data_IF_860313626269
#
_entry.id   IF_860313626269
#
_cell.length_a   1.000
_cell.length_b   1.000
_cell.length_c   1.000
_cell.angle_alpha   90.00
_cell.angle_beta   90.00
_cell.angle_gamma   90.00
#
_symmetry.space_group_name_H-M   'P 1'
#
loop_
_entity.id
_entity.type
_entity.pdbx_description
1 polymer ?
#
# COMPACT_ATOMS: atom_id res chain seq x y z
N UNK A 1 27.65 24.63 11.51
CA UNK A 1 27.43 24.07 12.83
C UNK A 1 26.23 23.08 12.49
N UNK A 2 26.65 22.02 12.73
CA UNK A 2 25.68 20.81 12.15
C UNK A 2 24.63 20.47 13.56
N UNK A 3 23.27 21.34 12.68
CA UNK A 3 22.34 21.19 13.74
C UNK A 3 22.15 19.37 14.09
N UNK A 4 22.59 18.75 14.85
CA UNK A 4 21.87 17.29 15.13
C UNK A 4 20.87 17.46 15.66
N UNK A 5 19.50 17.44 14.48
CA UNK A 5 18.36 17.13 15.03
C UNK A 5 18.16 15.85 15.54
N UNK A 6 18.04 15.81 17.13
CA UNK A 6 17.17 14.66 17.84
C UNK A 6 15.96 14.64 16.97
N UNK A 7 15.92 13.57 16.43
CA UNK A 7 14.57 13.05 16.01
C UNK A 7 13.52 12.57 17.40
N UNK A 8 12.72 13.79 17.17
CA UNK A 8 11.95 13.49 18.45
C UNK A 8 11.38 12.78 17.83
N UNK A 9 11.31 11.34 18.26
CA UNK A 9 10.33 10.21 18.16
C UNK A 9 8.92 10.63 18.44
N UNK A 10 8.32 11.28 17.83
CA UNK A 10 7.12 11.48 17.93
C UNK A 10 6.22 10.87 17.03
N UNK A 11 4.98 10.35 17.41
CA UNK A 11 4.08 9.59 16.63
C UNK A 11 3.05 11.06 15.70
N UNK A 12 3.55 10.29 14.16
CA UNK A 12 2.68 11.47 13.47
C UNK A 12 1.35 11.53 13.40
N UNK A 13 0.58 10.80 14.50
CA UNK A 13 -0.85 10.35 14.51
C UNK A 13 -1.35 11.39 16.01
N UNK A 14 -0.83 10.86 16.71
CA UNK A 14 -1.22 11.34 18.37
C UNK A 14 -0.49 12.00 18.90
N UNK A 15 1.09 12.27 18.22
CA UNK A 15 1.81 13.27 18.72
C UNK A 15 2.47 12.93 20.36
N UNK A 16 1.88 11.78 20.28
CA UNK A 16 3.04 11.25 21.97
C UNK A 16 4.30 10.51 21.45
N UNK A 17 5.18 9.75 21.99
CA UNK A 17 6.42 9.42 22.02
C UNK A 17 6.07 8.17 20.89
N UNK A 18 7.14 7.83 20.14
CA UNK A 18 7.38 6.28 19.34
C UNK A 18 8.81 6.08 19.85
N UNK A 19 8.86 4.71 19.74
CA UNK A 19 9.81 4.06 19.88
C UNK A 19 9.88 3.06 18.72
N UNK A 20 12.42 3.00 18.53
CA UNK A 20 12.29 2.08 17.25
C UNK A 20 11.71 0.86 17.89
N UNK A 21 11.36 0.04 17.07
CA UNK A 21 11.00 -1.05 16.81
C UNK A 21 11.50 -2.53 15.73
N UNK A 22 12.16 -2.27 15.19
CA UNK A 22 13.18 -3.00 13.65
C UNK A 22 13.11 -2.31 12.62
N UNK A 23 14.88 -2.74 12.26
CA UNK A 23 15.02 -2.75 10.86
C UNK A 23 14.69 -3.67 9.95
N UNK A 24 14.35 -3.02 8.90
CA UNK A 24 13.96 -4.02 7.36
C UNK A 24 14.91 -3.67 6.06
N UNK A 25 15.84 -4.53 6.06
CA UNK A 25 16.26 -4.45 4.74
C UNK A 25 15.55 -4.46 3.33
N UNK A 26 15.09 -3.73 2.67
CA UNK A 26 14.17 -3.45 1.49
C UNK A 26 15.37 -3.73 0.21
N UNK A 27 14.93 -4.25 -0.84
CA UNK A 27 15.68 -4.07 -2.01
C UNK A 27 14.59 -3.49 -3.14
N UNK A 28 15.71 -3.91 -4.73
CA UNK A 28 14.39 -3.19 -5.54
C UNK A 28 15.52 -3.55 -7.51
N UNK A 29 14.98 -3.63 -8.16
CA UNK A 29 15.21 -3.60 -9.35
C UNK A 29 15.85 -1.98 -9.69
N UNK A 30 17.35 -2.42 -10.54
CA UNK A 30 17.79 -0.90 -10.84
C UNK A 30 18.69 -0.43 -9.18
N UNK A 31 18.31 1.00 -9.53
CA UNK A 31 18.43 1.94 -8.27
C UNK A 31 17.20 2.50 -8.09
N UNK A 32 16.45 1.41 -7.57
CA UNK A 32 14.73 1.46 -7.08
C UNK A 32 14.99 2.45 -5.72
N UNK A 33 14.18 3.57 -5.81
CA UNK A 33 14.23 4.57 -4.23
C UNK A 33 14.15 3.20 -2.99
N UNK A 34 13.41 2.39 -3.45
CA UNK A 34 13.56 1.16 -2.32
C UNK A 34 14.88 0.41 -1.14
N UNK A 35 15.73 0.95 -2.30
CA UNK A 35 17.02 0.01 -2.21
C UNK A 35 17.72 0.78 -0.80
N UNK A 36 17.25 0.46 0.30
CA UNK A 36 17.41 0.85 1.61
C UNK A 36 16.95 0.11 2.91
N UNK A 37 17.47 0.28 4.10
CA UNK A 37 17.12 -0.16 5.49
C UNK A 37 16.12 0.96 5.88
N UNK A 38 14.85 0.34 6.14
CA UNK A 38 13.59 1.03 6.28
C UNK A 38 13.64 0.79 8.42
N UNK A 39 13.40 1.76 8.57
CA UNK A 39 13.35 2.16 10.38
C UNK A 39 12.02 2.07 10.48
N UNK A 40 11.52 0.74 10.72
CA UNK A 40 10.11 0.77 11.56
C UNK A 40 10.22 1.24 13.19
N UNK A 41 8.92 2.04 13.40
CA UNK A 41 8.53 2.79 14.65
C UNK A 41 7.35 2.43 15.08
N UNK A 42 7.29 2.43 16.28
CA UNK A 42 5.91 2.24 17.31
C UNK A 42 5.61 2.96 18.02
N UNK A 43 4.00 3.39 18.27
CA UNK A 43 3.49 4.20 19.10
C UNK A 43 3.08 3.35 19.79
N UNK A 44 3.16 3.24 21.26
CA UNK A 44 2.48 2.29 22.01
C UNK A 44 1.27 3.29 23.13
N UNK A 45 1.27 4.26 22.49
CA UNK A 45 -0.02 4.94 22.44
C UNK A 45 -1.49 4.69 21.89
N UNK A 46 -0.93 5.07 20.46
CA UNK A 46 -2.23 5.06 19.39
C UNK A 46 -2.00 3.21 18.77
N UNK A 47 -1.14 2.38 18.78
CA UNK A 47 -1.10 1.36 17.73
C UNK A 47 -0.26 1.53 17.08
N UNK A 48 0.13 2.86 16.18
CA UNK A 48 0.35 3.00 14.59
C UNK A 48 1.96 2.16 14.38
N UNK A 49 2.49 1.63 13.33
CA UNK A 49 3.59 1.59 12.89
C UNK A 49 3.38 1.76 11.79
N UNK A 50 4.82 2.57 11.82
CA UNK A 50 5.23 3.34 10.40
C UNK A 50 6.92 3.28 9.89
N UNK A 51 7.42 4.19 9.27
CA UNK A 51 8.77 3.89 8.47
C UNK A 51 8.89 5.43 9.04
N UNK A 52 9.96 5.18 9.33
CA UNK A 52 10.54 7.20 9.83
C UNK A 52 11.62 7.75 8.55
N UNK A 53 12.42 6.89 8.06
CA UNK A 53 13.33 7.13 7.45
C UNK A 53 13.60 6.98 5.96
N UNK A 54 11.77 7.21 5.21
CA UNK A 54 11.80 7.92 3.52
C UNK A 54 11.38 8.89 3.66
N UNK A 55 11.90 9.60 2.64
CA UNK A 55 11.29 10.98 2.35
C UNK A 55 10.43 11.30 1.56
N UNK A 56 9.45 12.20 1.37
CA UNK A 56 8.07 12.78 0.42
C UNK A 56 8.43 12.90 -0.99
N UNK A 57 10.28 13.11 -1.63
CA UNK A 57 10.69 13.07 -2.44
C UNK A 57 11.16 11.80 -2.71
N UNK A 58 11.38 10.66 -2.21
CA UNK A 58 11.40 9.52 -2.68
C UNK A 58 10.64 8.80 -2.96
N UNK A 59 9.20 8.89 -2.24
CA UNK A 59 7.75 8.63 -2.26
C UNK A 59 7.39 9.39 -3.76
N UNK A 60 7.90 10.08 -3.53
CA UNK A 60 7.25 11.33 -5.19
C UNK A 60 7.77 10.59 -6.40
N UNK A 61 9.02 10.51 -6.17
CA UNK A 61 9.94 9.77 -7.91
C UNK A 61 9.22 8.06 -7.76
N UNK A 62 9.22 7.07 -6.67
CA UNK A 62 8.45 6.10 -6.89
C UNK A 62 6.97 6.17 -8.12
N UNK A 63 6.61 7.15 -7.39
CA UNK A 63 4.79 7.67 -8.01
C UNK A 63 4.95 8.06 -10.07
N UNK A 64 6.31 8.51 -9.76
CA UNK A 64 6.19 9.01 -11.28
C UNK A 64 7.59 8.26 -12.16
N UNK A 65 8.17 7.56 -11.88
CA UNK A 65 9.08 7.18 -12.37
C UNK A 65 8.59 5.25 -12.09
N UNK A 66 8.70 4.96 -11.10
CA UNK A 66 8.92 3.51 -10.70
C UNK A 66 7.56 2.67 -10.74
N UNK A 67 6.50 3.31 -10.59
CA UNK A 67 4.85 2.65 -10.41
C UNK A 67 4.35 2.14 -11.57
N UNK A 68 3.99 0.71 -11.65
CA UNK A 68 3.43 0.37 -12.62
C UNK A 68 1.43 0.60 -12.62
N UNK A 69 1.05 1.04 -11.52
CA UNK A 69 -0.07 0.11 -11.28
C UNK A 69 -1.23 0.97 -12.52
N UNK A 70 -0.58 1.90 -13.29
CA UNK A 70 -1.78 1.86 -14.57
C UNK A 70 -1.80 0.52 -15.44
N UNK A 71 -1.19 -0.70 -15.40
CA UNK A 71 -0.94 -1.45 -15.98
C UNK A 71 -1.40 -2.78 -15.57
N UNK A 72 -1.88 -2.75 -14.14
CA UNK A 72 -2.01 -4.02 -13.16
C UNK A 72 -3.65 -4.07 -13.53
N UNK A 73 -4.08 -5.61 -13.69
CA UNK A 73 -5.23 -6.12 -13.09
C UNK A 73 -6.07 -5.60 -11.87
N UNK A 74 -5.24 -5.63 -10.65
CA UNK A 74 -6.09 -5.08 -9.47
C UNK A 74 -6.40 -3.98 -9.37
N UNK A 75 -6.20 -2.65 -10.61
CA UNK A 75 -6.83 -2.05 -10.41
C UNK A 75 -7.86 -1.34 -11.70
N UNK A 76 -8.15 -2.64 -12.47
CA UNK A 76 -9.16 -3.09 -13.59
C UNK A 76 -10.65 -2.33 -12.96
N UNK A 77 -10.68 -1.18 -13.23
CA UNK A 77 -12.16 -0.17 -12.63
C UNK A 77 -13.52 -1.04 -13.56
N UNK A 78 -13.36 -1.90 -14.31
CA UNK A 78 -14.21 -2.81 -15.01
C UNK A 78 -14.56 -4.47 -13.76
N UNK A 79 -13.71 -4.94 -13.56
CA UNK A 79 -13.75 -6.64 -12.56
C UNK A 79 -14.86 -6.70 -11.84
N UNK A 80 -15.58 -7.50 -11.51
CA UNK A 80 -16.24 -7.52 -10.39
C UNK A 80 -16.32 -7.45 -9.07
N UNK A 81 -14.77 -7.68 -8.96
CA UNK A 81 -14.15 -7.15 -7.11
C UNK A 81 -14.44 -6.02 -7.09
N UNK A 82 -13.96 -4.79 -8.10
CA UNK A 82 -13.73 -3.95 -7.67
C UNK A 82 -15.33 -3.00 -7.76
N UNK A 83 -16.18 -3.15 -8.29
CA UNK A 83 -17.34 -2.93 -8.28
C UNK A 83 -17.65 -3.38 -7.42
N UNK A 84 -17.77 -4.52 -6.57
CA UNK A 84 -18.32 -4.77 -5.65
C UNK A 84 -17.82 -3.80 -4.54
N UNK A 85 -16.31 -3.51 -4.57
CA UNK A 85 -15.88 -2.57 -3.40
C UNK A 85 -16.28 -0.98 -3.41
N UNK A 86 -16.37 -0.98 -4.55
CA UNK A 86 -17.44 0.90 -4.98
C UNK A 86 -18.89 0.94 -4.32
N UNK A 87 -19.58 -0.24 -4.63
CA UNK A 87 -20.94 -0.11 -3.97
C UNK A 87 -20.63 -0.43 -2.43
N UNK A 88 -19.67 -0.93 -1.75
CA UNK A 88 -19.43 -0.92 -1.02
C UNK A 88 -19.20 0.54 -0.20
N UNK A 89 -18.29 1.12 -0.85
CA UNK A 89 -18.00 2.86 -0.81
C UNK A 89 -19.25 3.54 -0.57
N UNK A 90 -19.92 3.52 -1.63
CA UNK A 90 -21.18 4.23 -1.53
C UNK A 90 -22.35 3.87 -0.66
N UNK A 91 -22.40 2.98 -0.20
CA UNK A 91 -23.01 2.68 0.78
C UNK A 91 -22.61 2.53 2.03
N UNK A 92 -21.75 2.81 2.25
CA UNK A 92 -20.51 3.83 3.25
C UNK A 92 -21.35 5.14 3.48
N UNK A 93 -20.91 5.68 2.61
CA UNK A 93 -21.44 7.30 2.00
C UNK A 93 -22.92 7.76 2.32
N UNK A 94 -23.78 6.86 1.64
CA UNK A 94 -24.99 7.46 2.01
C UNK A 94 -25.16 7.05 2.96
N UNK A 95 -25.74 6.12 3.64
CA UNK A 95 -25.56 5.62 5.48
C UNK A 95 -26.10 7.33 5.78
N UNK A 96 -25.09 8.19 5.94
CA UNK A 96 -25.80 9.53 6.70
C UNK A 96 -26.91 10.56 5.95
N UNK A 97 -27.69 10.11 5.09
CA UNK A 97 -28.17 10.96 4.34
C UNK A 97 -28.10 12.36 4.27
N UNK A 98 -26.71 12.92 4.15
CA UNK A 98 -26.07 13.91 3.99
C UNK A 98 -26.43 14.48 2.32
N UNK A 99 -27.28 15.95 1.96
CA UNK A 99 -26.91 15.95 0.87
C UNK A 99 -25.44 16.73 0.07
N UNK A 100 -24.56 15.47 -0.63
CA UNK A 100 -23.41 16.28 -1.10
C UNK A 100 -23.62 17.08 -2.85
N UNK A 101 -23.20 17.96 -2.53
CA UNK A 101 -23.20 18.91 -3.75
C UNK A 101 -22.15 18.59 -4.55
N UNK A 102 -20.66 18.22 -4.02
CA UNK A 102 -19.23 17.86 -4.91
C UNK A 102 -19.07 16.97 -4.60
N UNK A 103 -18.63 15.77 -4.51
CA UNK A 103 -17.34 15.10 -4.14
C UNK A 103 -15.98 15.17 -4.96
N UNK A 104 -14.70 14.64 -4.01
CA UNK A 104 -13.71 15.06 -4.81
C UNK A 104 -13.05 13.57 -4.17
N UNK A 105 -12.49 12.73 -4.94
CA UNK A 105 -11.74 11.32 -4.75
C UNK A 105 -10.21 11.83 -4.64
N UNK A 106 -9.58 11.77 -4.34
CA UNK A 106 -7.72 11.92 -3.83
C UNK A 106 -7.06 11.08 -3.66
N UNK A 107 -6.20 11.20 -5.22
CA UNK A 107 -5.23 9.57 -5.39
C UNK A 107 -6.69 8.78 -6.25
N UNK A 108 -7.23 9.65 -6.73
CA UNK A 108 -8.36 8.21 -7.76
C UNK A 108 -8.01 7.40 -8.89
N UNK A 109 -6.52 7.53 -9.27
CA UNK A 109 -6.04 6.51 -9.84
C UNK A 109 -6.84 6.65 -11.78
N UNK A 110 -7.26 5.25 -11.83
CA UNK A 110 -8.08 5.32 -13.11
C UNK A 110 -9.50 5.68 -12.86
N UNK A 111 -9.95 6.55 -11.98
CA UNK A 111 -11.25 7.34 -11.74
C UNK A 111 -12.44 6.18 -11.63
N UNK A 112 -11.95 5.16 -11.59
CA UNK A 112 -13.06 3.91 -11.18
C UNK A 112 -14.09 4.22 -10.70
N UNK A 113 -13.84 4.74 -9.09
CA UNK A 113 -15.24 4.84 -8.23
C UNK A 113 -15.95 5.78 -8.82
N UNK A 114 -15.74 7.00 -9.16
CA UNK A 114 -15.93 8.30 -9.50
C UNK A 114 -16.87 7.29 -11.04
N UNK A 115 -16.39 7.33 -11.94
CA UNK A 115 -17.25 6.81 -12.76
C UNK A 115 -17.98 5.36 -12.96
N UNK A 116 -17.98 5.06 -11.64
CA UNK A 116 -18.80 4.00 -11.37
C UNK A 116 -20.15 5.04 -10.74
N UNK A 117 -19.60 6.15 -9.83
CA UNK A 117 -20.60 6.72 -9.01
C UNK A 117 -21.96 7.52 -10.65
N UNK A 118 -20.81 7.92 -10.96
CA UNK A 118 -22.09 8.35 -12.05
C UNK A 118 -22.51 7.56 -12.69
N UNK A 119 -22.47 6.52 -13.55
CA UNK A 119 -23.17 5.41 -14.10
C UNK A 119 -24.32 4.61 -13.67
N UNK A 120 -24.32 5.07 -12.22
CA UNK A 120 -24.85 4.61 -10.90
C UNK A 120 -26.12 5.81 -10.48
N UNK A 121 -25.55 6.65 -11.06
CA UNK A 121 -27.06 8.00 -11.02
C UNK A 121 -26.67 8.89 -9.44
N UNK A 122 -25.33 8.80 -9.33
CA UNK A 122 -24.89 9.72 -8.01
C UNK A 122 -24.82 11.02 -8.42
N UNK A 123 -26.30 11.94 -7.56
CA UNK A 123 -26.63 12.95 -7.71
C UNK A 123 -25.24 14.35 -7.67
N UNK A 124 -24.53 14.21 -7.10
CA UNK A 124 -23.41 14.72 -6.60
C UNK A 124 -22.82 14.81 -8.16
N UNK A 125 -21.78 16.44 -8.29
CA UNK A 125 -20.29 16.08 -9.05
C UNK A 125 -19.49 15.94 -8.70
N UNK A 126 -18.76 14.47 -9.69
CA UNK A 126 -17.93 13.79 -9.24
C UNK A 126 -16.46 14.43 -9.47
N UNK A 127 -15.55 14.60 -8.88
CA UNK A 127 -14.05 15.09 -9.04
C UNK A 127 -12.77 14.13 -9.26
N UNK A 128 -11.76 13.64 -9.63
CA UNK A 128 -10.81 13.01 -9.45
C UNK A 128 -9.61 13.84 -9.30
N UNK A 129 -8.62 13.68 -8.54
CA UNK A 129 -7.14 14.21 -8.32
C UNK A 129 -6.55 13.04 -8.19
N UNK A 130 -5.75 13.25 -9.02
CA UNK A 130 -3.93 12.30 -8.78
C UNK A 130 -3.16 13.03 -9.29
N UNK A 131 -1.98 12.47 -8.87
CA UNK A 131 -0.72 12.77 -9.46
C UNK A 131 0.14 11.97 -10.60
N UNK A 132 -0.14 10.84 -10.47
CA UNK A 132 0.02 10.06 -11.77
C UNK A 132 -1.22 10.40 -13.17
N UNK A 133 -0.47 11.12 -13.70
CA UNK A 133 -1.23 11.89 -15.16
C UNK A 133 -1.30 10.88 -16.13
N UNK A 134 -0.57 9.37 -15.93
CA UNK A 134 -1.13 8.55 -16.49
C UNK A 134 -2.07 7.48 -16.28
N UNK A 135 -2.68 7.53 -15.32
CA UNK A 135 -3.75 6.81 -14.69
C UNK A 135 -4.62 7.55 -14.69
N UNK A 136 -4.59 8.91 -15.10
CA UNK A 136 -5.87 9.80 -15.40
C UNK A 136 -6.71 9.24 -16.76
N UNK A 137 -7.91 8.91 -16.34
CA UNK A 137 -8.45 8.41 -17.50
C UNK A 137 -9.09 9.44 -18.72
N UNK A 138 -8.88 9.38 -19.85
CA UNK A 138 -9.56 10.00 -20.61
C UNK A 138 -10.36 9.65 -21.62
N UNK A 139 -11.75 10.14 -21.31
CA UNK A 139 -13.31 9.96 -21.51
C UNK A 139 -14.08 10.87 -21.89
N UNK A 140 -15.48 10.59 -22.24
CA UNK A 140 -16.63 11.59 -22.28
C UNK A 140 -17.45 11.50 -21.05
N UNK A 141 -17.25 10.95 -19.82
CA UNK A 141 -18.03 11.35 -19.09
C UNK A 141 -17.96 12.67 -18.34
N UNK A 142 -18.90 13.21 -17.43
CA UNK A 142 -19.08 14.38 -16.61
C UNK A 142 -17.98 15.09 -15.57
N UNK A 143 -17.53 13.78 -15.11
CA UNK A 143 -16.56 13.30 -14.33
C UNK A 143 -15.38 14.13 -14.61
N UNK A 144 -14.60 14.99 -13.56
CA UNK A 144 -13.75 16.05 -13.74
C UNK A 144 -12.33 15.68 -13.21
N UNK A 145 -11.37 15.12 -14.08
CA UNK A 145 -10.08 14.97 -13.44
C UNK A 145 -8.85 16.04 -13.30
N UNK A 146 -8.25 16.26 -12.33
CA UNK A 146 -7.11 17.26 -12.39
C UNK A 146 -5.94 16.54 -11.55
N UNK A 147 -4.78 17.17 -12.32
CA UNK A 147 -3.52 16.74 -12.06
C UNK A 147 -3.64 17.75 -10.70
N UNK A 148 -2.80 16.92 -9.53
CA UNK A 148 -3.06 17.55 -7.78
C UNK A 148 -2.31 16.46 -6.56
N UNK A 149 -1.64 16.75 -5.46
CA UNK A 149 -1.51 16.42 -4.90
C UNK A 149 -2.40 16.53 -3.72
N UNK A 150 -2.35 15.61 -2.42
CA UNK A 150 -3.20 14.90 -1.17
C UNK A 150 -2.94 16.56 -0.46
N UNK A 151 -1.52 17.06 -0.79
CA UNK A 151 -1.02 17.98 0.03
C UNK A 151 -0.82 19.65 -0.56
N UNK A 152 -1.95 19.80 -1.46
CA UNK A 152 -2.20 20.76 -2.40
C UNK A 152 -2.86 20.59 -3.47
N UNK A 153 -4.47 20.89 -2.90
CA UNK A 153 -5.16 20.23 -3.56
C UNK A 153 -5.62 21.54 -4.72
N UNK A 154 -5.99 21.01 -5.74
CA UNK A 154 -6.31 22.29 -7.18
C UNK A 154 -7.89 22.87 -6.55
N UNK A 155 -8.20 23.27 -5.70
CA UNK A 155 -9.66 23.67 -5.13
C UNK A 155 -9.91 24.97 -4.33
N UNK A 156 -10.18 25.96 -4.65
CA UNK A 156 -10.93 26.86 -3.72
C UNK A 156 -11.44 26.55 -2.48
N UNK A 157 -10.89 27.66 -1.36
CA UNK A 157 -11.47 27.60 -0.27
C UNK A 157 -13.00 27.12 0.10
N UNK A 158 -13.56 25.82 0.94
CA UNK A 158 -15.15 25.76 1.37
C UNK A 158 -15.69 25.44 -0.62
N UNK A 159 -15.31 24.62 -1.11
CA UNK A 159 -15.98 24.33 -2.73
C UNK A 159 -16.50 22.63 -2.52
N UNK A 160 -15.68 21.73 -1.69
CA UNK A 160 -15.98 20.19 -1.33
C UNK A 160 -16.69 19.77 -0.44
N UNK A 161 -18.04 19.10 -0.93
CA UNK A 161 -18.96 18.58 0.14
C UNK A 161 -18.20 17.28 1.56
N UNK A 162 -17.60 16.47 0.65
CA UNK A 162 -17.24 15.02 1.03
C UNK A 162 -16.04 15.06 -0.37
N UNK A 163 -14.59 14.71 1.04
CA UNK A 163 -13.63 14.61 0.06
C UNK A 163 -13.25 12.57 0.33
N UNK A 164 -13.06 11.73 -0.78
CA UNK A 164 -11.93 10.72 -0.36
C UNK A 164 -11.21 9.84 -0.87
N UNK A 165 -10.45 9.33 0.35
CA UNK A 165 -9.01 8.72 0.44
C UNK A 165 -8.93 7.80 0.50
N UNK A 166 -9.02 6.95 -0.74
CA UNK A 166 -8.60 5.18 -0.42
C UNK A 166 -7.70 5.18 -0.88
N UNK A 167 -6.75 3.97 0.11
CA UNK A 167 -5.53 4.03 -0.12
C UNK A 167 -4.07 4.67 -0.52
N UNK A 168 -4.21 5.74 0.26
CA UNK A 168 -3.54 6.96 0.00
C UNK A 168 -2.70 7.56 1.06
N UNK A 169 -3.53 7.22 2.64
CA UNK A 169 -2.75 7.34 3.90
C UNK A 169 -1.51 7.01 4.17
N UNK A 170 -1.43 5.96 3.93
CA UNK A 170 -0.52 4.81 4.43
C UNK A 170 0.94 5.26 3.12
N UNK A 171 0.35 6.00 2.10
CA UNK A 171 1.58 6.16 1.39
C UNK A 171 2.21 8.13 1.58
N UNK A 172 1.46 8.75 2.24
CA UNK A 172 1.81 10.50 2.17
C UNK A 172 2.66 10.67 3.56
N UNK A 173 3.85 11.11 3.26
CA UNK A 173 4.68 11.27 5.00
C UNK A 173 3.74 12.58 5.41
N UNK A 174 3.43 13.32 5.15
CA UNK A 174 3.12 14.56 5.80
C UNK A 174 1.25 14.79 5.81
N UNK A 175 0.71 14.04 6.76
CA UNK A 175 -0.88 13.32 7.27
C UNK A 175 -1.72 15.09 7.78
N UNK A 176 -0.82 15.72 8.63
CA UNK A 176 -1.17 16.65 9.26
C UNK A 176 -1.45 17.75 7.64
N UNK A 177 -0.32 18.48 6.60
CA UNK A 177 -0.41 18.92 5.43
C UNK A 177 -1.57 18.55 4.66
N UNK A 178 -2.15 17.44 4.52
CA UNK A 178 -2.87 16.57 3.72
C UNK A 178 -4.20 16.86 4.52
N UNK A 179 -4.10 16.98 5.73
CA UNK A 179 -5.59 17.22 6.48
C UNK A 179 -5.91 18.34 6.69
N UNK A 180 -4.88 19.76 6.81
CA UNK A 180 -4.99 21.10 6.70
C UNK A 180 -5.18 21.52 5.11
N UNK A 181 -5.06 20.80 4.16
CA UNK A 181 -5.81 21.22 3.04
C UNK A 181 -7.21 20.37 2.59
N UNK A 182 -7.19 19.40 2.89
CA UNK A 182 -8.61 18.50 3.45
C UNK A 182 -9.51 19.58 3.93
N UNK A 183 -9.06 20.11 5.18
CA UNK A 183 -9.79 21.16 6.06
C UNK A 183 -10.17 22.55 5.62
N UNK A 184 -9.25 22.86 4.79
CA UNK A 184 -9.07 24.21 3.50
C UNK A 184 -10.05 24.46 2.55
N UNK A 185 -10.47 23.45 2.04
CA UNK A 185 -10.98 22.89 0.95
C UNK A 185 -12.47 22.37 0.84
N UNK A 186 -12.88 21.71 2.10
CA UNK A 186 -14.26 21.56 2.76
C UNK A 186 -14.97 22.73 3.20
N UNK A 187 -16.54 22.62 2.77
CA UNK A 187 -17.32 23.08 3.36
C UNK A 187 -17.02 23.31 5.16
N UNK A 188 -17.79 23.93 5.30
CA UNK A 188 -18.35 23.93 6.78
C UNK A 188 -19.45 22.80 6.82
N UNK A 189 -18.91 21.84 8.11
CA UNK A 189 -19.92 20.52 8.01
C UNK A 189 -19.72 19.96 7.04
N UNK A 190 -18.57 19.91 6.15
CA UNK A 190 -17.97 18.38 4.81
C UNK A 190 -17.89 17.87 5.41
N UNK A 191 -17.46 16.53 4.85
CA UNK A 191 -16.65 15.35 5.50
C UNK A 191 -15.82 14.79 4.44
N UNK A 192 -15.13 14.26 5.06
CA UNK A 192 -13.86 13.40 4.61
C UNK A 192 -13.98 11.66 4.76
N UNK A 193 -13.95 11.21 4.11
CA UNK A 193 -13.76 9.56 3.98
C UNK A 193 -12.38 8.98 3.73
N UNK A 194 -11.87 8.32 5.10
CA UNK A 194 -10.56 7.48 4.69
C UNK A 194 -10.56 6.03 4.16
N UNK A 195 -10.19 5.54 3.42
CA UNK A 195 -10.25 3.86 3.55
C UNK A 195 -8.70 3.92 3.77
N UNK A 196 -7.77 2.94 4.35
CA UNK A 196 -6.46 2.11 4.53
C UNK A 196 -6.60 0.68 5.09
N UNK A 197 -5.73 -0.07 4.41
CA UNK A 197 -5.66 -1.08 5.02
C UNK A 197 -5.49 -1.64 6.37
N UNK A 198 -6.59 -1.88 7.36
CA UNK A 198 -6.63 -2.40 8.55
C UNK A 198 -5.46 -3.48 9.57
N UNK A 199 -4.13 -2.76 9.66
CA UNK A 199 -2.85 -3.25 10.16
C UNK A 199 -2.93 -4.56 11.53
N UNK A 200 -4.11 -3.57 12.20
CA UNK A 200 -4.50 -5.03 13.34
C UNK A 200 -5.05 -6.07 12.96
N UNK A 201 -5.53 -6.00 12.14
CA UNK A 201 -6.31 -7.12 11.24
C UNK A 201 -5.12 -8.22 10.33
N UNK A 202 -3.93 -7.65 9.93
CA UNK A 202 -2.55 -8.35 9.06
C UNK A 202 -2.58 -10.04 9.64
N UNK A 203 -2.29 -10.09 10.86
CA UNK A 203 -2.29 -11.30 11.59
C UNK A 203 -3.39 -12.68 10.97
N UNK A 204 -4.73 -11.71 11.49
CA UNK A 204 -5.89 -12.67 10.60
C UNK A 204 -5.75 -12.49 9.43
N UNK A 205 -5.17 -12.31 8.59
CA UNK A 205 -5.48 -12.30 7.08
C UNK A 205 -4.17 -12.30 6.56
N UNK A 206 -3.03 -13.12 7.01
CA UNK A 206 -2.08 -12.91 6.76
C UNK A 206 -2.13 -13.47 4.58
N UNK A 207 -0.88 -12.57 4.30
CA UNK A 207 -0.77 -13.66 2.74
C UNK A 207 0.62 -13.84 3.01
N UNK A 208 1.12 -14.65 3.02
CA UNK A 208 2.10 -15.37 3.45
C UNK A 208 3.09 -14.72 4.69
N UNK A 209 4.38 -14.84 4.44
CA UNK A 209 5.06 -14.47 5.42
C UNK A 209 5.48 -13.10 5.83
N UNK A 210 5.09 -12.17 4.69
CA UNK A 210 5.65 -10.78 4.98
C UNK A 210 4.64 -9.72 4.53
N UNK A 211 4.20 -10.35 3.05
CA UNK A 211 3.22 -9.12 2.51
C UNK A 211 2.99 -7.93 2.77
N UNK A 212 2.17 -7.81 3.33
CA UNK A 212 1.58 -6.37 4.05
C UNK A 212 2.50 -5.62 4.56
N UNK A 213 4.10 -6.22 5.07
CA UNK A 213 5.07 -4.94 5.07
C UNK A 213 5.97 -5.19 4.43
N UNK A 214 5.91 -6.14 3.26
CA UNK A 214 6.58 -5.95 2.27
C UNK A 214 5.93 -4.57 0.72
N UNK A 215 4.66 -4.51 1.20
CA UNK A 215 4.37 -3.37 0.35
C UNK A 215 5.07 -2.28 1.05
N UNK A 216 6.35 -1.17 0.26
CA UNK A 216 7.47 -0.82 0.60
C UNK A 216 6.83 0.65 0.48
N UNK A 217 6.14 0.92 -0.50
CA UNK A 217 5.34 1.87 -0.41
C UNK A 217 4.20 2.73 0.81
N UNK A 218 3.92 1.77 1.43
CA UNK A 218 3.18 1.52 2.69
C UNK A 218 3.65 1.95 3.80
N UNK A 219 4.11 3.04 4.28
CA UNK A 219 4.78 3.99 5.04
C UNK A 219 3.87 3.89 6.29
N UNK A 220 2.98 4.05 6.52
CA UNK A 220 2.19 3.79 7.91
C UNK A 220 0.97 2.73 7.87
N UNK A 221 1.28 1.99 8.61
CA UNK A 221 0.25 0.72 8.98
C UNK A 221 -0.79 1.05 10.04
N UNK A 222 -1.72 1.25 9.57
CA UNK A 222 -2.85 2.01 11.15
C UNK A 222 -3.54 1.28 11.13
N UNK A 223 -4.14 1.85 12.72
CA UNK A 223 -5.45 0.86 13.71
C UNK A 223 -6.14 2.44 13.53
N UNK A 224 -7.35 1.92 13.46
CA UNK A 224 -8.55 2.61 14.46
C UNK A 224 -8.11 3.88 15.26
N UNK A 225 -7.52 3.28 16.09
CA UNK A 225 -7.50 4.17 17.08
C UNK A 225 -6.26 5.51 16.60
N UNK A 226 -5.29 5.13 15.67
CA UNK A 226 -4.62 5.87 15.26
C UNK A 226 -4.73 6.63 14.62
N UNK A 227 -5.64 6.41 13.73
CA UNK A 227 -6.47 7.89 12.20
C UNK A 227 -7.43 7.97 13.12
N UNK A 228 -8.10 7.73 14.05
CA UNK A 228 -8.76 8.61 14.86
C UNK A 228 -8.13 9.80 15.47
N UNK A 229 -7.45 9.53 15.91
CA UNK A 229 -6.04 10.05 16.59
C UNK A 229 -5.76 11.92 15.65
N UNK A 230 -5.11 11.30 14.93
CA UNK A 230 -4.94 12.21 13.64
C UNK A 230 -6.24 13.08 12.90
N UNK A 231 -7.32 12.19 12.70
CA UNK A 231 -8.59 13.16 12.75
C UNK A 231 -8.83 14.01 13.78
N UNK A 232 -8.70 14.16 14.88
CA UNK A 232 -9.51 14.42 16.08
C UNK A 232 -8.15 15.85 16.67
N UNK A 233 -6.64 15.71 15.82
CA UNK A 233 -5.66 16.74 16.06
C UNK A 233 -5.78 17.58 14.95
N UNK A 234 -6.52 17.16 13.71
CA UNK A 234 -6.56 18.05 12.72
C UNK A 234 -8.14 18.45 12.26
N UNK A 235 -9.06 18.93 13.37
CA UNK A 235 -10.40 19.40 13.55
C UNK A 235 -11.12 18.65 12.23
N UNK A 236 -10.94 17.42 12.52
CA UNK A 236 -12.31 16.02 11.99
C UNK A 236 -12.77 16.04 13.75
N UNK A 237 -14.07 15.52 13.43
CA UNK A 237 -14.68 14.97 14.15
C UNK A 237 -15.42 13.24 13.49
N UNK A 238 -15.00 12.67 14.09
CA UNK A 238 -15.15 10.74 13.91
C UNK A 238 -16.45 10.41 14.07
N UNK A 239 -16.96 10.34 12.92
CA UNK A 239 -18.74 10.19 12.87
C UNK A 239 -19.18 8.40 12.89
N UNK A 240 -17.59 7.75 12.38
CA UNK A 240 -17.99 6.64 12.19
C UNK A 240 -16.69 5.83 11.30
N UNK A 241 -17.15 4.43 11.88
CA UNK A 241 -15.32 3.44 11.74
C UNK A 241 -16.42 2.14 11.37
N UNK A 242 -15.56 1.47 10.12
CA UNK A 242 -16.09 0.55 9.56
C UNK A 242 -14.71 -0.83 9.44
N UNK A 243 -15.01 -1.71 9.86
CA UNK A 243 -13.70 -2.43 9.53
C UNK A 243 -14.15 -3.67 8.77
N UNK A 244 -13.84 -4.63 7.58
CA UNK A 244 -14.72 -5.08 6.77
C UNK A 244 -13.46 -5.70 6.11
N UNK A 245 -13.58 -7.11 5.44
CA UNK A 245 -12.67 -7.65 4.38
C UNK A 245 -13.53 -7.34 3.11
N UNK A 246 -12.50 -6.32 1.88
CA UNK A 246 -13.02 -5.59 1.05
C UNK A 246 -12.06 -6.59 -0.47
N UNK A 247 -12.88 -7.14 -1.23
CA UNK A 247 -12.48 -7.66 -2.18
C UNK A 247 -11.07 -6.74 -3.30
N UNK A 248 -10.27 -7.52 -3.22
CA UNK A 248 -9.45 -7.14 -5.23
C UNK A 248 -9.59 -8.11 -6.05
N UNK A 249 -9.32 -7.82 -7.66
CA UNK A 249 -9.36 -8.91 -8.34
C UNK A 249 -7.86 -10.67 -7.46
N UNK A 250 -7.16 -10.48 -6.71
CA UNK A 250 -5.96 -11.28 -6.51
C UNK A 250 -6.45 -11.42 -5.20
N UNK A 251 -6.99 -10.80 -4.11
CA UNK A 251 -7.20 -11.11 -3.08
C UNK A 251 -8.04 -10.48 -2.10
N UNK A 252 -8.69 -10.93 -0.75
CA UNK A 252 -9.36 -9.76 -0.29
C UNK A 252 -8.43 -8.99 0.70
N UNK A 253 -8.96 -8.22 1.77
CA UNK A 253 -8.24 -7.68 2.29
C UNK A 253 -8.60 -6.84 3.32
N UNK A 254 -7.97 -6.98 4.57
CA UNK A 254 -8.68 -6.22 6.05
C UNK A 254 -8.79 -4.54 5.70
N UNK A 255 -9.58 -4.03 5.36
CA UNK A 255 -10.26 -2.45 5.34
C UNK A 255 -10.17 -2.19 6.92
N UNK A 256 -9.81 -0.76 6.90
CA UNK A 256 -10.30 0.12 7.65
C UNK A 256 -11.58 1.12 7.57
N UNK A 257 -12.06 1.72 7.31
CA UNK A 257 -12.81 2.99 6.43
C UNK A 257 -13.27 3.77 7.79
N UNK A 258 -13.03 5.28 7.68
CA UNK A 258 -13.37 6.05 8.24
C UNK A 258 -14.20 7.08 7.98
N UNK A 259 -14.86 7.58 8.81
CA UNK A 259 -15.73 9.20 8.14
C UNK A 259 -16.03 10.16 9.12
N UNK A 260 -15.60 11.03 8.81
CA UNK A 260 -15.47 11.97 9.86
C UNK A 260 -15.77 13.44 9.55
N UNK A 261 -16.35 14.39 10.11
CA UNK A 261 -17.09 15.67 10.09
C UNK A 261 -15.88 16.62 10.05
N UNK A 262 -15.74 17.80 9.52
CA UNK A 262 -15.03 18.88 9.68
C UNK A 262 -15.85 19.77 11.03
N UNK A 263 -14.91 19.94 12.10
CA UNK A 263 -15.43 20.16 13.19
C UNK A 263 -14.45 20.28 14.11
N UNK A 264 -14.96 21.49 15.35
CA UNK A 264 -13.73 21.51 16.48
C UNK A 264 -14.04 20.91 17.33
N UNK A 265 -15.22 20.18 17.09
CA UNK A 265 -15.58 19.26 18.84
C UNK A 265 -14.80 17.94 18.58
N UNK A 266 -14.85 17.29 19.76
CA UNK A 266 -14.04 15.83 19.98
C UNK A 266 -14.66 14.77 18.86
N UNK A 267 -14.75 13.67 18.47
CA UNK A 267 -15.00 12.35 19.30
C UNK A 267 -15.45 12.19 19.43
N UNK A 268 -17.01 11.04 19.85
CA UNK A 268 -17.58 10.43 20.78
C UNK A 268 -16.88 8.87 20.71
N UNK A 269 -16.34 8.88 19.23
CA UNK A 269 -16.57 7.24 18.97
C UNK A 269 -14.57 7.04 19.92
N UNK A 270 -14.26 6.47 20.91
CA UNK A 270 -13.43 6.14 22.13
C UNK A 270 -13.26 4.20 21.42
N UNK A 271 -11.82 4.19 20.92
CA UNK A 271 -11.20 2.83 20.44
C UNK A 271 -10.74 2.62 21.38
N UNK A 272 -10.30 1.15 21.96
CA UNK A 272 -9.03 0.43 22.64
C UNK A 272 -7.86 0.49 22.20
N UNK A 273 -7.01 0.38 22.57
CA UNK A 273 -5.67 0.11 22.27
C UNK A 273 -5.55 -1.57 21.41
N UNK A 274 -4.91 -1.09 20.71
CA UNK A 274 -4.25 -2.87 19.44
C UNK A 274 -2.84 -3.04 19.58
N UNK A 275 -2.42 -4.14 20.35
CA UNK A 275 -0.91 -4.37 19.89
C UNK A 275 -1.18 -5.07 18.55
N UNK A 276 -1.30 -5.44 18.31
CA UNK A 276 -1.56 -6.78 17.04
C UNK A 276 0.29 -6.16 16.13
N UNK A 277 0.25 -5.19 15.52
CA UNK A 277 1.12 -5.27 14.22
C UNK A 277 2.13 -5.21 14.68
N UNK A 278 2.87 -4.92 15.76
CA UNK A 278 4.85 -4.74 15.68
C UNK A 278 4.57 -6.26 16.53
N UNK A 279 4.20 -7.14 16.86
CA UNK A 279 4.40 -8.60 17.03
C UNK A 279 3.95 -9.18 15.65
N UNK A 280 3.49 -9.00 14.93
CA UNK A 280 3.25 -8.97 13.81
C UNK A 280 4.28 -9.33 12.67
N UNK A 281 4.45 -7.84 12.79
CA UNK A 281 6.15 -7.29 11.89
C UNK A 281 7.09 -8.40 12.58
N UNK A 282 7.22 -8.30 13.90
CA UNK A 282 8.46 -9.35 14.37
C UNK A 282 8.76 -10.64 13.85
N UNK A 283 7.35 -11.07 14.09
CA UNK A 283 7.50 -12.60 13.22
C UNK A 283 7.16 -12.82 11.85
N UNK A 284 6.84 -11.53 11.31
CA UNK A 284 7.16 -11.78 9.93
C UNK A 284 8.77 -11.64 9.38
N UNK A 285 9.41 -10.82 10.36
CA UNK A 285 10.67 -10.54 9.91
C UNK A 285 11.52 -11.88 10.24
N UNK A 286 11.22 -12.17 11.11
CA UNK A 286 11.86 -14.11 11.29
C UNK A 286 11.28 -15.32 10.81
N UNK A 287 9.86 -15.23 9.91
CA UNK A 287 9.93 -15.81 9.37
C UNK A 287 10.39 -15.85 8.09
N UNK A 288 10.54 -14.56 7.43
CA UNK A 288 11.47 -14.03 6.20
C UNK A 288 13.09 -14.39 6.14
N UNK A 289 13.60 -14.38 7.71
CA UNK A 289 14.74 -14.78 7.69
C UNK A 289 14.80 -16.71 7.93
N UNK A 290 13.80 -16.81 8.64
CA UNK A 290 13.65 -18.71 8.13
C UNK A 290 13.77 -18.94 6.91
N UNK A 291 12.85 -18.57 5.92
CA UNK A 291 12.64 -18.79 4.77
C UNK A 291 14.03 -18.42 4.26
N UNK A 292 14.78 -17.39 4.15
CA UNK A 292 16.51 -17.37 3.68
C UNK A 292 17.39 -18.59 4.32
N UNK A 293 17.47 -18.82 5.49
CA UNK A 293 18.16 -19.77 5.75
C UNK A 293 17.71 -21.03 5.57
N UNK A 294 16.43 -21.61 5.38
CA UNK A 294 16.31 -23.12 4.20
C UNK A 294 16.40 -22.73 2.99
N UNK A 295 16.54 -21.82 2.23
CA UNK A 295 16.96 -21.29 0.80
C UNK A 295 18.45 -21.58 0.50
N UNK A 296 19.24 -20.60 1.68
CA UNK A 296 20.62 -21.36 1.61
C UNK A 296 20.81 -22.72 2.09
N UNK A 297 19.99 -23.52 2.37
CA UNK A 297 20.62 -24.87 2.77
C UNK A 297 20.32 -25.50 1.42
N UNK A 298 19.28 -24.72 0.36
CA UNK A 298 19.68 -25.75 -0.18
C UNK A 298 20.49 -25.25 -1.77
N UNK A 299 21.05 -24.16 -1.42
CA UNK A 299 22.35 -23.35 -2.04
C UNK A 299 23.79 -24.59 -1.76
N UNK A 300 23.52 -25.55 -0.66
CA UNK A 300 24.52 -26.22 -0.64
C UNK A 300 24.67 -27.41 -1.16
N UNK A 301 23.33 -28.09 -1.36
CA UNK A 301 23.22 -29.16 -2.33
C UNK A 301 23.55 -28.93 -4.45
N UNK A 302 22.99 -27.39 -4.67
CA UNK A 302 22.11 -27.24 -6.17
C UNK A 302 23.44 -26.06 -6.36
N UNK A 303 23.62 -26.12 -6.95
CA UNK A 303 25.08 -25.25 -7.14
C UNK A 303 24.81 -23.30 -8.00
N UNK A 304 23.40 -23.61 -8.61
CA UNK A 304 22.68 -22.47 -9.03
C UNK A 304 21.19 -22.44 -8.15
N UNK A 305 20.61 -21.50 -8.19
CA UNK A 305 19.65 -21.11 -7.82
C UNK A 305 18.77 -20.67 -8.42
N UNK A 306 17.31 -20.52 -8.82
CA UNK A 306 16.78 -19.29 -10.09
C UNK A 306 15.62 -18.88 -8.93
N UNK A 307 15.44 -17.73 -9.09
CA UNK A 307 14.14 -17.30 -8.76
C UNK A 307 13.13 -17.00 -9.65
N UNK A 308 11.77 -17.32 -9.47
CA UNK A 308 10.75 -16.92 -10.57
C UNK A 308 9.72 -15.76 -9.88
N UNK A 309 10.20 -14.52 -10.55
CA UNK A 309 9.06 -13.49 -10.31
C UNK A 309 9.52 -12.35 -9.20
N UNK A 310 10.10 -11.28 -9.62
CA UNK A 310 10.32 -9.84 -9.04
C UNK A 310 8.94 -9.10 -8.27
N UNK A 311 9.00 -9.74 -6.77
CA UNK A 311 7.69 -9.64 -6.14
C UNK A 311 7.78 -8.46 -4.89
N UNK A 312 7.12 -7.83 -4.35
CA UNK A 312 7.80 -7.16 -3.05
C UNK A 312 8.14 -7.90 -2.10
N UNK A 313 7.74 -8.98 -1.94
CA UNK A 313 8.02 -9.92 -0.80
C UNK A 313 10.08 -10.45 -0.99
N UNK A 314 9.56 -10.75 -2.75
CA UNK A 314 10.81 -11.15 -2.91
C UNK A 314 12.13 -10.14 -2.71
N UNK A 315 11.82 -8.53 -2.78
CA UNK A 315 12.96 -7.86 -2.89
C UNK A 315 13.40 -7.59 -1.39
N UNK A 316 11.96 -8.27 -0.54
CA UNK A 316 12.32 -7.76 1.32
C UNK A 316 13.35 -9.32 1.78
N UNK A 317 12.96 -10.33 0.62
CA UNK A 317 14.15 -11.83 1.11
C UNK A 317 15.43 -11.97 0.56
N UNK A 318 15.44 -11.31 -1.22
CA UNK A 318 16.69 -11.10 -1.47
C UNK A 318 17.80 -10.44 -0.55
N UNK A 319 18.13 -9.50 -0.13
CA UNK A 319 19.09 -9.02 0.63
C UNK A 319 19.56 -10.08 2.18
N UNK A 320 18.63 -11.17 2.39
CA UNK A 320 18.84 -12.14 3.44
C UNK A 320 19.66 -13.36 2.72
N UNK A 321 19.46 -13.37 0.98
CA UNK A 321 20.40 -14.52 0.83
C UNK A 321 21.89 -13.98 0.56
N UNK A 322 22.60 -14.92 0.67
CA UNK A 322 24.71 -15.11 0.71
C UNK A 322 24.82 -15.40 -0.38
N UNK A 323 24.13 -16.75 -0.81
CA UNK A 323 24.45 -17.67 -1.99
C UNK A 323 24.52 -16.66 -3.30
N UNK A 324 25.73 -16.53 -3.97
CA UNK A 324 26.42 -15.26 -5.37
C UNK A 324 25.55 -16.35 -6.52
N UNK A 325 25.75 -17.14 -7.23
CA UNK A 325 25.50 -18.00 -8.16
C UNK A 325 23.64 -18.29 -8.19
N UNK A 326 23.38 -17.08 -8.22
CA UNK A 326 21.86 -17.06 -8.35
C UNK A 326 21.33 -16.57 -9.63
N UNK A 327 20.33 -17.11 -10.44
CA UNK A 327 19.20 -16.55 -11.38
C UNK A 327 18.12 -15.85 -11.03
N UNK A 328 17.58 -14.51 -11.75
CA UNK A 328 16.74 -14.66 -11.56
C UNK A 328 15.87 -14.33 -13.43
N UNK A 329 14.37 -14.11 -13.25
CA UNK A 329 13.64 -14.34 -13.72
C UNK A 329 12.00 -13.71 -14.08
N UNK A 330 10.99 -13.51 -14.50
CA UNK A 330 10.16 -12.60 -14.65
C UNK A 330 9.47 -13.11 -15.84
N UNK A 331 8.30 -13.28 -16.08
CA UNK A 331 7.42 -13.20 -17.08
C UNK A 331 6.85 -11.64 -17.88
N UNK A 332 7.33 -10.57 -17.00
CA UNK A 332 7.09 -9.12 -17.47
C UNK A 332 8.39 -8.93 -18.03
N UNK A 333 7.53 -8.12 -19.27
CA UNK A 333 8.79 -7.82 -20.72
C UNK A 333 9.27 -6.65 -20.03
N UNK A 334 9.04 -5.70 -19.46
CA UNK A 334 9.44 -4.34 -18.51
C UNK A 334 10.84 -4.94 -17.19
N UNK A 335 10.26 -5.62 -16.84
CA UNK A 335 11.33 -6.40 -15.65
C UNK A 335 12.44 -6.70 -16.36
N UNK A 336 11.93 -7.46 -17.55
CA UNK A 336 13.07 -8.23 -18.05
C UNK A 336 14.18 -6.97 -18.76
N UNK A 337 13.88 -6.12 -19.05
CA UNK A 337 14.62 -4.95 -18.92
C UNK A 337 15.93 -4.05 -17.77
N UNK A 338 15.57 -4.43 -16.65
CA UNK A 338 16.22 -3.89 -15.74
C UNK A 338 17.06 -5.43 -14.88
N UNK A 339 17.28 -4.67 -13.91
CA UNK A 339 18.56 -5.90 -13.17
C UNK A 339 18.26 -5.80 -11.32
N UNK A 340 18.93 -6.73 -10.95
CA UNK A 340 19.34 -6.63 -9.54
C UNK A 340 20.94 -7.13 -9.29
N UNK A 341 21.53 -5.99 -8.70
CA UNK A 341 23.14 -5.98 -8.27
C UNK A 341 24.06 -6.34 -9.62
N UNK A 342 23.24 -6.06 -10.97
CA UNK A 342 23.64 -6.46 -12.22
C UNK A 342 23.59 -8.20 -12.82
N UNK A 343 22.66 -8.71 -11.59
CA UNK A 343 22.19 -9.88 -12.36
C UNK A 343 20.85 -9.28 -13.18
N UNK A 344 21.21 -9.69 -14.93
CA UNK A 344 20.27 -9.66 -15.56
C UNK A 344 18.94 -10.38 -15.13
N UNK A 345 17.69 -9.93 -15.50
CA UNK A 345 15.81 -10.49 -15.36
C UNK A 345 15.79 -11.30 -16.36
N UNK A 346 15.64 -12.68 -16.75
CA UNK A 346 15.54 -13.40 -17.46
C UNK A 346 14.56 -13.90 -18.10
N UNK A 347 14.28 -14.00 -19.20
CA UNK A 347 12.99 -15.07 -19.44
C UNK A 347 12.60 -16.11 -18.85
N UNK A 348 11.58 -17.01 -18.26
CA UNK A 348 11.46 -18.12 -17.44
C UNK A 348 11.81 -19.46 -18.57
N UNK A 349 12.05 -19.07 -19.79
CA UNK A 349 12.17 -20.09 -20.59
C UNK A 349 14.23 -20.00 -20.63
N UNK A 350 14.60 -18.96 -20.61
CA UNK A 350 16.04 -19.00 -20.59
C UNK A 350 16.73 -19.14 -19.22
N UNK A 351 16.88 -19.56 -18.39
CA UNK A 351 17.29 -19.84 -17.15
C UNK A 351 18.02 -21.04 -16.85
N UNK A 352 18.43 -21.87 -16.37
CA UNK A 352 19.10 -23.32 -15.78
C UNK A 352 18.24 -24.09 -15.42
N UNK A 353 17.66 -24.94 -16.13
CA UNK A 353 16.15 -26.06 -15.30
C UNK A 353 17.16 -27.47 -14.37
N UNK A 354 18.32 -27.53 -14.36
CA UNK A 354 18.58 -28.59 -13.71
C UNK A 354 19.52 -27.31 -12.32
N UNK A 355 19.12 -26.33 -11.84
CA UNK A 355 19.12 -25.61 -10.66
C UNK A 355 18.00 -26.22 -10.11
N UNK A 356 17.87 -25.47 -8.88
CA UNK A 356 16.95 -25.14 -7.82
C UNK A 356 16.16 -23.88 -7.81
N UNK A 357 14.40 -24.30 -8.89
CA UNK A 357 13.76 -23.13 -8.51
C UNK A 357 12.83 -22.59 -7.04
N UNK A 358 13.13 -21.71 -6.99
CA UNK A 358 12.33 -20.77 -5.99
C UNK A 358 11.12 -19.66 -6.48
N UNK A 359 10.23 -20.03 -6.30
CA UNK A 359 8.67 -19.18 -6.58
C UNK A 359 8.56 -18.34 -5.84
N UNK A 360 8.95 -17.12 -5.96
CA UNK A 360 8.79 -16.13 -4.96
C UNK A 360 7.88 -15.28 -4.79
N UNK A 361 6.37 -15.00 -5.81
CA UNK A 361 4.91 -14.48 -5.44
C UNK A 361 4.25 -15.39 -4.75
N UNK A 362 3.46 -14.96 -3.76
CA UNK A 362 3.10 -15.44 -2.92
C UNK A 362 1.67 -15.84 -3.69
N UNK A 363 0.55 -14.80 -4.14
CA UNK A 363 -0.41 -14.75 -4.83
C UNK A 363 -0.52 -15.45 -5.91
N UNK A 364 0.51 -15.85 -6.69
CA UNK A 364 0.77 -16.24 -8.11
C UNK A 364 1.69 -17.88 -8.40
N UNK A 365 1.41 -18.25 -7.22
CA UNK A 365 2.28 -19.18 -6.99
C UNK A 365 2.09 -20.76 -7.86
N UNK A 366 0.63 -20.94 -7.71
CA UNK A 366 -0.03 -22.33 -8.04
C UNK A 366 0.23 -22.14 -9.89
N UNK A 367 0.55 -20.79 -10.05
CA UNK A 367 0.21 -20.36 -11.59
C UNK A 367 1.68 -20.80 -11.86
N UNK A 368 2.89 -20.19 -11.16
CA UNK A 368 3.90 -19.76 -11.59
C UNK A 368 4.12 -21.36 -11.45
N UNK A 369 4.07 -22.39 -10.17
CA UNK A 369 4.35 -23.53 -10.38
C UNK A 369 4.05 -24.88 -12.00
N UNK A 370 2.97 -24.42 -11.61
CA UNK A 370 1.98 -25.09 -13.32
C UNK A 370 3.06 -24.62 -14.19
N UNK A 371 3.53 -23.22 -14.62
CA UNK A 371 4.19 -23.20 -15.76
C UNK A 371 5.58 -23.72 -15.54
N UNK A 372 5.93 -23.51 -14.61
CA UNK A 372 7.68 -24.34 -14.41
C UNK A 372 7.86 -25.83 -14.52
N UNK A 373 6.68 -26.43 -14.57
CA UNK A 373 6.19 -27.89 -14.78
C UNK A 373 5.87 -28.19 -16.03
N UNK A 374 5.29 -26.92 -17.14
CA UNK A 374 4.87 -27.20 -17.67
C UNK A 374 6.19 -26.44 -19.02
N UNK A 375 7.29 -26.04 -18.65
CA UNK A 375 8.79 -25.57 -18.66
C UNK A 375 9.59 -27.14 -18.94
N UNK A 376 9.67 -28.26 -17.93
CA UNK A 376 10.49 -29.31 -17.93
C UNK A 376 10.97 -28.74 -16.63
N UNK A 377 10.51 -28.28 -15.79
CA UNK A 377 11.22 -28.10 -14.19
C UNK A 377 10.74 -29.65 -13.56
N UNK A 378 11.49 -30.68 -12.66
CA UNK A 378 11.44 -31.38 -12.00
C UNK A 378 10.55 -31.21 -10.53
N UNK A 379 9.34 -31.90 -10.09
CA UNK A 379 8.34 -30.82 -9.05
C UNK A 379 9.56 -31.18 -7.74
N UNK A 380 10.89 -32.26 -7.55
CA UNK A 380 11.67 -32.04 -6.01
C UNK A 380 12.52 -30.86 -6.18
N UNK A 381 13.19 -30.51 -7.24
CA UNK A 381 13.33 -29.18 -7.57
C UNK A 381 13.45 -27.61 -7.29
N UNK A 382 11.80 -27.78 -7.05
CA UNK A 382 11.03 -26.31 -6.69
C UNK A 382 10.03 -26.23 -5.70
N UNK A 383 10.75 -25.25 -5.15
CA UNK A 383 10.16 -24.50 -3.97
C UNK A 383 9.53 -23.47 -4.13
N UNK A 384 8.27 -23.35 -3.38
CA UNK A 384 7.14 -22.01 -3.27
C UNK A 384 7.69 -21.61 -2.11
N UNK A 385 7.86 -20.56 -1.93
CA UNK A 385 7.41 -19.18 -0.65
C UNK A 385 6.36 -19.22 -0.15
N UNK A 386 6.06 -18.86 1.07
CA UNK A 386 4.69 -19.25 2.14
C UNK A 386 4.85 -18.50 2.56
#
# INVERSE_FOLDING_TARGET
MIHNHIANNICPTCQKTSQPLLDWKFSGLNNSVFNYTAKFYECVHCGLVYIENISEEKLSIFYSIECDYHDKEHFDIKSPENVRKYQFYKDFIEKENFNYTQIADIGCGRGGFLLWLEKNGFSSKCIGVDVDTKSIPINNSSVLFYNGTATQLPFKNSTQSLLTYFHVFEHIKDLNLVLQEANRVLIDNGYIVIEVPDASRYEQYPIGTAFWFAIREHIYHFTANALCNLLNNNSFEVIKVEKELLPTPEFEYPSLMIMAKKSKNKSKVIFNFEENISLFLKKSKNQLQNQANMIEQKALKYPTLVFWGCSSEFFSLLPLIKCKNIQICDSSKLKQQSSYNNIKINMPMNVDKNSYLIIAPYLYNKAIKENALALGWEEESIMVLI
#
